data_IF_099651206956
#
_entry.id   IF_099651206956
#
_cell.length_a   1.000
_cell.length_b   1.000
_cell.length_c   1.000
_cell.angle_alpha   90.00
_cell.angle_beta   90.00
_cell.angle_gamma   90.00
#
_symmetry.space_group_name_H-M   'P 1'
#
loop_
_entity.id
_entity.type
_entity.pdbx_description
1 polymer ?
#
# COMPACT_ATOMS: atom_id res chain seq x y z
N UNK A 1 12.99 -28.59 0.45
CA UNK A 1 12.76 -28.96 2.02
C UNK A 1 12.29 -27.92 2.76
N UNK A 2 11.46 -27.64 3.81
CA UNK A 2 10.50 -26.57 3.93
C UNK A 2 11.58 -25.65 4.94
N UNK A 3 11.82 -24.56 4.75
CA UNK A 3 12.80 -23.81 5.15
C UNK A 3 11.61 -23.08 6.38
N UNK A 4 12.39 -22.45 7.68
CA UNK A 4 12.10 -21.84 8.65
C UNK A 4 12.33 -20.53 8.31
N UNK A 5 11.61 -19.60 9.63
CA UNK A 5 11.80 -18.01 9.05
C UNK A 5 12.80 -17.50 8.93
N UNK A 6 13.97 -17.72 9.75
CA UNK A 6 15.55 -17.16 9.84
C UNK A 6 15.84 -17.49 8.88
N UNK A 7 16.02 -19.19 8.05
CA UNK A 7 16.44 -19.42 6.57
C UNK A 7 15.72 -18.72 5.94
N UNK A 8 14.59 -18.56 5.60
CA UNK A 8 13.57 -17.64 4.00
C UNK A 8 14.00 -15.98 4.52
N UNK A 9 14.16 -15.52 5.90
CA UNK A 9 15.03 -14.02 6.12
C UNK A 9 16.09 -13.85 5.58
N UNK A 10 17.44 -14.90 6.09
CA UNK A 10 18.17 -14.86 4.91
C UNK A 10 18.82 -15.30 3.94
N UNK A 11 17.77 -15.99 3.22
CA UNK A 11 17.81 -16.25 1.80
C UNK A 11 17.94 -14.94 0.76
N UNK A 12 19.40 -14.65 0.33
CA UNK A 12 19.74 -13.52 -0.52
C UNK A 12 19.27 -12.62 -1.03
N UNK A 13 18.71 -13.44 -2.12
CA UNK A 13 17.42 -12.69 -3.44
C UNK A 13 16.25 -12.53 -2.68
N UNK A 14 15.69 -13.22 -1.72
CA UNK A 14 14.35 -12.97 -1.20
C UNK A 14 14.60 -12.09 -0.39
N UNK A 15 15.40 -11.67 0.28
CA UNK A 15 15.33 -10.34 1.60
C UNK A 15 15.57 -9.51 0.96
N UNK A 16 16.36 -8.98 -0.87
CA UNK A 16 16.31 -7.99 -1.04
C UNK A 16 15.12 -7.38 -2.25
N UNK A 17 14.25 -8.88 -1.98
CA UNK A 17 13.35 -8.25 -2.51
C UNK A 17 12.06 -7.70 -1.60
N UNK A 18 11.76 -8.39 0.05
CA UNK A 18 11.32 -8.31 0.72
C UNK A 18 11.66 -6.86 1.49
N UNK A 19 12.88 -6.15 1.00
CA UNK A 19 13.60 -5.07 1.95
C UNK A 19 13.12 -3.75 0.87
N UNK A 20 13.10 -4.56 -0.31
CA UNK A 20 12.58 -2.85 -1.40
C UNK A 20 11.05 -2.82 -1.00
N UNK A 21 10.03 -4.05 -0.45
CA UNK A 21 8.94 -4.23 -0.04
C UNK A 21 8.29 -3.38 1.17
N UNK A 22 9.39 -3.79 1.96
CA UNK A 22 9.26 -3.20 3.39
C UNK A 22 9.70 -1.79 3.51
N UNK A 23 10.68 -1.17 3.00
CA UNK A 23 11.02 0.34 2.96
C UNK A 23 10.11 0.85 2.13
N UNK A 24 9.58 0.70 0.68
CA UNK A 24 8.70 1.08 -0.02
C UNK A 24 6.96 1.03 1.55
N UNK A 25 6.73 -0.07 2.52
CA UNK A 25 5.33 0.30 2.70
C UNK A 25 5.53 0.61 4.11
N UNK A 26 6.71 0.94 4.85
CA UNK A 26 7.06 2.04 5.76
C UNK A 26 7.13 3.23 5.39
N UNK A 27 7.53 3.57 4.03
CA UNK A 27 7.68 5.34 3.44
C UNK A 27 5.77 5.02 3.05
N UNK A 28 5.29 4.40 2.39
CA UNK A 28 4.05 4.23 2.89
C UNK A 28 2.95 4.86 3.75
N UNK A 29 3.50 4.21 5.06
CA UNK A 29 3.29 4.76 6.46
C UNK A 29 3.35 6.18 6.86
N UNK A 30 4.52 6.50 6.50
CA UNK A 30 4.97 8.08 6.96
C UNK A 30 4.11 9.12 5.60
N UNK A 31 3.97 8.86 4.29
CA UNK A 31 3.39 9.75 3.38
C UNK A 31 1.70 9.58 3.42
N UNK A 32 1.15 8.37 3.83
CA UNK A 32 -0.51 8.33 4.03
C UNK A 32 -0.62 8.81 5.31
N UNK A 33 0.24 9.12 6.46
CA UNK A 33 -0.02 9.77 7.87
C UNK A 33 -0.03 11.50 7.73
N UNK A 34 1.09 11.93 6.82
CA UNK A 34 1.51 13.48 6.72
C UNK A 34 0.13 13.69 5.78
N UNK A 35 -0.45 12.90 4.20
CA UNK A 35 -1.26 13.86 3.66
C UNK A 35 -2.57 12.99 4.04
N UNK A 36 -2.73 12.51 5.20
CA UNK A 36 -4.43 12.52 6.04
C UNK A 36 -4.12 13.51 6.74
N UNK A 37 -3.53 14.08 7.79
CA UNK A 37 -3.08 15.12 8.61
C UNK A 37 -3.22 16.38 7.90
N UNK A 38 -3.03 16.39 6.28
CA UNK A 38 -2.51 17.93 5.97
C UNK A 38 -4.19 17.77 5.11
N UNK A 39 -4.83 16.46 4.71
CA UNK A 39 -6.37 16.58 3.88
C UNK A 39 -7.57 17.09 5.31
N UNK A 40 -7.83 15.64 5.89
CA UNK A 40 -8.10 14.90 6.59
C UNK A 40 -8.68 16.32 7.97
N UNK A 41 -7.63 16.24 8.60
CA UNK A 41 -7.01 17.04 10.23
C UNK A 41 -6.63 18.27 10.35
N UNK A 42 -6.65 19.25 9.55
CA UNK A 42 -6.22 20.52 8.91
C UNK A 42 -7.83 21.08 9.17
N UNK A 43 -7.52 21.93 10.63
CA UNK A 43 -8.83 22.78 11.42
C UNK A 43 -9.34 23.50 10.12
N UNK A 44 -8.36 24.42 9.10
CA UNK A 44 -8.59 25.07 8.00
C UNK A 44 -9.23 24.50 7.09
N UNK A 45 -9.28 23.55 6.60
CA UNK A 45 -10.03 22.33 5.83
C UNK A 45 -10.96 21.78 6.48
N UNK A 46 -12.26 22.13 6.75
CA UNK A 46 -13.37 21.01 7.38
C UNK A 46 -13.93 20.24 6.40
N UNK A 47 -13.50 19.16 6.81
CA UNK A 47 -13.98 17.61 6.44
C UNK A 47 -15.56 17.49 6.59
N UNK A 48 -16.27 17.51 6.03
CA UNK A 48 -17.31 17.37 5.53
C UNK A 48 -17.36 15.51 5.52
N UNK A 49 -18.97 14.27 5.53
CA UNK A 49 -18.49 13.72 5.62
C UNK A 49 -18.28 12.84 4.37
N UNK A 50 -18.55 13.96 3.34
CA UNK A 50 -18.85 13.99 1.99
C UNK A 50 -16.96 13.91 1.39
N UNK A 51 -16.98 15.13 1.75
CA UNK A 51 -15.03 15.55 1.71
C UNK A 51 -14.37 14.15 2.05
N UNK A 52 -14.45 13.74 3.26
CA UNK A 52 -13.82 12.44 3.89
C UNK A 52 -14.18 11.21 2.42
N UNK A 53 -15.40 10.42 2.16
CA UNK A 53 -15.70 9.83 1.54
C UNK A 53 -14.74 9.81 -0.02
N UNK A 54 -14.97 11.07 -0.54
CA UNK A 54 -14.39 11.37 -1.95
C UNK A 54 -12.70 11.22 -2.01
N UNK A 55 -11.97 11.50 -0.48
CA UNK A 55 -10.22 11.40 -0.47
C UNK A 55 -10.59 9.73 -0.41
N UNK A 56 -11.55 9.07 0.16
CA UNK A 56 -10.80 7.55 -0.12
C UNK A 56 -11.65 7.10 -0.89
N UNK A 57 -12.41 7.12 -1.70
CA UNK A 57 -12.75 7.13 -3.13
C UNK A 57 -12.07 7.22 -4.09
N UNK A 58 -10.64 8.68 -4.01
CA UNK A 58 -9.73 8.87 -4.85
C UNK A 58 -8.03 7.85 -4.23
N UNK A 59 -8.09 7.34 -2.93
CA UNK A 59 -7.54 6.50 -2.82
C UNK A 59 -7.38 5.32 -3.45
N UNK A 60 -8.89 4.91 -3.60
CA UNK A 60 -9.22 3.19 -3.69
C UNK A 60 -9.35 3.30 -5.52
N UNK A 61 -9.61 3.97 -6.57
CA UNK A 61 -9.66 4.00 -7.45
C UNK A 61 -8.91 4.03 -8.30
N UNK A 62 -7.49 4.17 -7.77
CA UNK A 62 -5.94 3.84 -8.77
C UNK A 62 -5.94 1.98 -9.10
N UNK A 63 -6.64 1.80 -7.81
CA UNK A 63 -6.55 0.02 -7.31
C UNK A 63 -7.66 -0.54 -8.78
N UNK A 64 -8.85 0.19 -8.62
CA UNK A 64 -10.04 -0.38 -9.17
C UNK A 64 -9.72 0.17 -11.38
N UNK A 65 -8.59 1.08 -11.32
CA UNK A 65 -8.82 1.55 -12.98
C UNK A 65 -7.41 0.95 -13.35
N UNK A 66 -6.34 1.06 -12.71
CA UNK A 66 -4.96 0.56 -12.92
C UNK A 66 -4.54 -0.97 -12.81
N UNK A 67 -5.26 -1.79 -11.91
CA UNK A 67 -5.54 -3.40 -11.31
C UNK A 67 -5.13 -4.04 -12.96
N UNK A 68 -5.93 -3.58 -13.82
CA UNK A 68 -6.42 -4.87 -14.60
C UNK A 68 -4.97 -5.01 -15.74
N UNK A 69 -4.70 -3.75 -15.97
CA UNK A 69 -3.48 -3.28 -17.07
C UNK A 69 -2.15 -3.37 -16.27
N UNK A 70 -1.88 -3.36 -15.09
CA UNK A 70 -0.66 -3.99 -14.00
C UNK A 70 -0.14 -5.17 -14.93
N UNK A 71 -0.39 -6.14 -14.83
CA UNK A 71 -0.05 -7.76 -15.38
C UNK A 71 0.48 -7.49 -16.99
N UNK A 72 -0.20 -6.42 -18.10
CA UNK A 72 0.30 -5.98 -19.28
C UNK A 72 1.40 -5.17 -19.35
N UNK A 73 1.78 -4.67 -17.90
CA UNK A 73 2.78 -3.64 -18.05
C UNK A 73 4.12 -4.71 -17.69
N UNK A 74 4.16 -5.57 -16.35
CA UNK A 74 5.23 -6.44 -15.72
C UNK A 74 5.42 -7.54 -16.80
N UNK A 75 4.68 -7.95 -17.81
CA UNK A 75 4.78 -9.07 -19.05
C UNK A 75 5.71 -8.10 -20.21
N UNK A 76 6.03 -7.06 -19.68
CA UNK A 76 6.91 -6.52 -20.85
C UNK A 76 8.21 -6.08 -20.59
N UNK A 77 8.09 -5.18 -19.27
CA UNK A 77 9.13 -4.69 -18.91
C UNK A 77 10.06 -5.77 -17.72
N UNK A 78 11.11 -5.64 -17.62
CA UNK A 78 11.54 -6.35 -16.34
C UNK A 78 11.00 -6.21 -15.16
N UNK A 79 10.63 -6.50 -14.44
CA UNK A 79 9.93 -6.49 -13.11
C UNK A 79 10.91 -5.64 -11.82
N UNK A 80 12.57 -6.33 -12.04
CA UNK A 80 13.53 -5.16 -11.42
C UNK A 80 13.58 -3.90 -11.66
N UNK A 81 12.53 -3.15 -13.07
CA UNK A 81 13.49 -2.07 -13.50
C UNK A 81 11.45 -1.53 -13.27
N UNK A 82 10.69 -2.04 -13.27
CA UNK A 82 9.47 -1.70 -12.68
C UNK A 82 9.25 -1.15 -11.51
N UNK A 83 10.09 -1.97 -10.46
CA UNK A 83 10.55 -1.72 -9.27
C UNK A 83 11.09 -0.16 -9.23
N UNK A 84 12.37 -0.09 -9.61
CA UNK A 84 13.16 0.77 -9.68
C UNK A 84 12.60 2.32 -10.08
N UNK A 85 11.85 2.18 -11.49
CA UNK A 85 11.40 3.07 -11.73
C UNK A 85 9.85 3.49 -11.51
N UNK A 86 9.41 2.54 -10.59
CA UNK A 86 7.95 3.24 -10.10
C UNK A 86 8.33 3.71 -8.52
N UNK A 87 9.48 3.13 -7.79
CA UNK A 87 10.13 4.11 -6.33
C UNK A 87 10.34 5.18 -7.04
N UNK A 88 11.46 5.26 -7.98
CA UNK A 88 11.90 6.53 -7.96
C UNK A 88 10.83 7.84 -8.83
N UNK A 89 10.02 7.25 -9.38
CA UNK A 89 8.89 8.43 -9.98
C UNK A 89 8.02 8.59 -8.55
N UNK A 90 7.91 7.47 -7.67
CA UNK A 90 7.08 8.29 -6.39
C UNK A 90 7.91 9.01 -5.46
N UNK A 91 9.14 8.67 -5.70
CA UNK A 91 10.40 9.80 -5.13
C UNK A 91 10.08 11.32 -5.61
N UNK A 92 10.10 11.36 -6.79
CA UNK A 92 10.08 12.84 -7.86
C UNK A 92 8.19 13.13 -7.54
N UNK A 93 7.38 12.07 -7.31
CA UNK A 93 6.09 12.58 -7.37
C UNK A 93 5.62 13.23 -5.94
N UNK A 94 6.33 12.11 -5.05
CA UNK A 94 6.13 13.13 -3.46
C UNK A 94 6.76 14.53 -3.75
N UNK A 95 7.92 14.84 -4.11
CA UNK A 95 8.83 16.24 -3.69
C UNK A 95 7.62 17.58 -4.51
N UNK A 96 6.88 16.96 -5.73
CA UNK A 96 5.99 17.99 -6.27
C UNK A 96 4.49 17.61 -4.95
N UNK A 97 3.95 16.95 -4.56
CA UNK A 97 3.39 16.80 -3.21
C UNK A 97 3.61 17.71 -2.20
N UNK A 98 4.87 17.36 -2.06
CA UNK A 98 5.56 18.59 -0.97
C UNK A 98 5.59 19.88 -0.78
N UNK A 99 5.30 19.91 -2.03
CA UNK A 99 5.33 21.47 -2.58
C UNK A 99 4.06 22.06 -2.48
N UNK A 100 3.27 21.22 -2.74
CA UNK A 100 1.87 21.72 -3.02
C UNK A 100 0.70 21.63 -1.04
N UNK A 101 1.49 20.71 -0.59
CA UNK A 101 1.51 20.53 1.02
C UNK A 101 2.09 22.06 1.87
N UNK A 102 3.37 22.15 1.34
CA UNK A 102 4.08 23.33 2.10
C UNK A 102 3.62 24.42 1.68
N UNK A 103 2.73 24.75 0.16
CA UNK A 103 2.21 26.28 0.11
C UNK A 103 0.46 25.87 0.27
N UNK A 104 0.01 24.85 1.02
CA UNK A 104 -1.40 24.78 1.67
C UNK A 104 -2.37 24.63 0.31
N UNK A 105 -1.74 23.84 -1.03
CA UNK A 105 -2.64 24.17 -2.04
C UNK A 105 -3.26 22.54 -2.08
N UNK A 106 -4.87 22.58 -2.39
CA UNK A 106 -5.48 21.33 -2.29
C UNK A 106 -6.48 21.20 -3.62
N UNK A 107 -5.95 21.56 -4.84
CA UNK A 107 -6.78 21.56 -5.87
C UNK A 107 -6.33 20.24 -6.68
N UNK A 108 -6.79 20.20 -7.71
CA UNK A 108 -6.90 19.25 -8.69
C UNK A 108 -5.77 18.57 -8.53
N UNK A 109 -4.41 19.33 -8.88
CA UNK A 109 -3.64 19.28 -9.18
C UNK A 109 -2.79 18.05 -8.22
N UNK A 110 -2.88 18.55 -6.73
CA UNK A 110 -2.73 17.18 -5.72
C UNK A 110 -3.18 16.24 -5.52
N UNK A 111 -4.60 16.20 -6.50
CA UNK A 111 -5.32 15.19 -6.27
C UNK A 111 -4.73 14.26 -7.46
N UNK A 112 -4.25 14.82 -8.68
CA UNK A 112 -3.41 14.11 -9.40
C UNK A 112 -2.30 13.63 -8.98
N UNK A 113 -1.84 14.41 -8.43
CA UNK A 113 -0.09 13.79 -8.22
C UNK A 113 -0.03 12.72 -7.14
N UNK A 114 -1.59 12.71 -5.89
CA UNK A 114 -1.89 11.42 -5.40
C UNK A 114 -2.42 10.51 -6.23
N UNK A 115 -3.39 10.10 -6.82
CA UNK A 115 -3.33 9.32 -7.36
C UNK A 115 -2.57 8.42 -8.88
N UNK A 116 -1.42 9.54 -9.05
CA UNK A 116 0.06 9.14 -9.45
C UNK A 116 0.69 7.92 -8.57
N UNK A 117 1.31 8.64 -7.29
CA UNK A 117 1.44 8.18 -6.50
C UNK A 117 1.37 6.16 -5.87
N UNK A 118 -0.14 6.41 -5.59
CA UNK A 118 -1.13 5.24 -5.16
C UNK A 118 -1.24 4.39 -6.86
N UNK A 119 -1.05 4.83 -7.96
CA UNK A 119 -0.80 4.02 -9.37
C UNK A 119 0.01 3.49 -9.23
N UNK A 120 1.20 4.33 -8.79
CA UNK A 120 2.85 3.59 -9.09
C UNK A 120 2.82 2.44 -7.80
N UNK A 121 2.23 2.50 -6.60
CA UNK A 121 2.51 1.60 -5.32
C UNK A 121 1.59 0.36 -5.73
N UNK A 122 0.61 0.41 -6.74
CA UNK A 122 -0.13 -0.46 -7.25
C UNK A 122 0.83 -1.77 -8.16
N UNK A 123 1.52 -1.02 -8.93
CA UNK A 123 2.32 -1.51 -10.12
C UNK A 123 3.50 -2.45 -8.95
N UNK A 124 4.27 -1.40 -8.18
CA UNK A 124 5.26 -2.12 -6.91
C UNK A 124 4.78 -3.57 -6.56
N UNK A 125 3.62 -3.27 -5.77
CA UNK A 125 3.08 -4.55 -5.07
C UNK A 125 2.92 -5.94 -5.89
N UNK A 126 2.15 -5.33 -7.25
CA UNK A 126 2.31 -6.41 -7.93
C UNK A 126 3.20 -7.20 -8.84
N UNK A 127 4.07 -6.40 -8.96
CA UNK A 127 5.71 -6.63 -9.37
C UNK A 127 6.45 -7.78 -8.28
N UNK A 128 6.49 -7.26 -7.01
CA UNK A 128 6.69 -7.56 -5.76
C UNK A 128 6.43 -9.42 -5.54
N UNK A 129 4.88 -9.17 -5.53
CA UNK A 129 4.06 -10.67 -5.63
C UNK A 129 4.23 -11.40 -7.05
N UNK A 130 4.23 -11.02 -8.40
CA UNK A 130 4.63 -11.94 -9.01
C UNK A 130 6.27 -12.10 -9.27
N UNK A 131 6.86 -11.54 -8.59
CA UNK A 131 8.41 -11.82 -8.57
C UNK A 131 8.76 -13.07 -7.40
N UNK A 132 7.85 -12.98 -6.75
CA UNK A 132 8.72 -14.03 -5.73
C UNK A 132 8.44 -15.71 -5.76
N UNK A 133 7.39 -16.15 -6.76
CA UNK A 133 7.35 -17.58 -7.49
C UNK A 133 8.64 -18.06 -7.63
N UNK A 134 9.41 -16.86 -8.31
CA UNK A 134 10.79 -16.98 -8.95
C UNK A 134 11.74 -17.20 -7.90
N UNK A 135 12.06 -16.85 -6.87
CA UNK A 135 13.27 -16.58 -5.73
C UNK A 135 12.82 -17.55 -4.62
N UNK A 136 11.90 -18.32 -4.73
CA UNK A 136 11.65 -19.74 -3.73
C UNK A 136 10.91 -20.52 -4.20
N UNK A 137 11.25 -21.79 -3.77
CA UNK A 137 10.42 -22.84 -4.13
C UNK A 137 9.18 -23.20 -4.04
N UNK A 138 8.17 -23.66 -4.24
CA UNK A 138 6.50 -24.52 -4.29
C UNK A 138 6.49 -24.28 -2.44
N UNK A 139 7.49 -25.35 -2.31
CA UNK A 139 7.13 -25.66 -0.52
C UNK A 139 7.35 -24.38 0.47
N UNK A 140 7.72 -23.47 0.42
CA UNK A 140 8.31 -21.92 0.70
C UNK A 140 7.38 -21.13 0.13
N UNK A 141 6.72 -21.37 -0.79
CA UNK A 141 5.87 -19.78 -1.34
C UNK A 141 4.62 -19.27 -0.49
N UNK A 142 4.56 -20.06 0.64
CA UNK A 142 3.18 -19.59 1.01
C UNK A 142 3.45 -18.90 2.24
N UNK A 143 4.91 -19.06 2.88
CA UNK A 143 5.33 -18.88 4.31
C UNK A 143 6.22 -17.36 3.68
N UNK A 144 6.66 -17.34 2.47
CA UNK A 144 7.46 -16.30 1.36
C UNK A 144 6.61 -14.86 1.69
N UNK A 145 5.39 -15.22 0.56
CA UNK A 145 3.81 -14.75 0.50
C UNK A 145 3.76 -14.07 1.88
N UNK A 146 3.62 -14.92 2.66
CA UNK A 146 3.31 -14.24 4.77
C UNK A 146 3.94 -13.29 4.85
N UNK A 147 5.15 -13.68 4.99
CA UNK A 147 6.32 -12.63 5.14
C UNK A 147 6.27 -11.14 4.72
N UNK A 148 5.97 -11.43 3.56
CA UNK A 148 6.21 -10.26 2.42
C UNK A 148 4.97 -9.21 2.34
N UNK A 149 3.74 -9.91 2.80
CA UNK A 149 2.45 -9.21 3.35
C UNK A 149 2.99 -8.73 5.21
N UNK A 150 3.02 -9.50 6.19
CA UNK A 150 2.28 -9.20 7.26
C UNK A 150 3.75 -8.20 7.27
N UNK A 151 5.08 -8.17 6.87
CA UNK A 151 6.06 -7.71 6.79
C UNK A 151 5.93 -5.98 6.52
N UNK A 152 5.24 -6.23 5.42
CA UNK A 152 4.90 -4.97 4.79
C UNK A 152 3.89 -4.23 6.00
N UNK A 153 3.18 -4.84 6.12
CA UNK A 153 2.18 -4.11 7.06
C UNK A 153 2.85 -3.85 8.17
N UNK A 154 3.53 -4.80 8.57
CA UNK A 154 4.23 -3.81 10.16
C UNK A 154 5.00 -2.86 9.76
N UNK A 155 5.96 -3.14 8.16
CA UNK A 155 6.51 -1.43 8.23
C UNK A 155 5.80 -0.53 7.77
N UNK A 156 4.33 -0.94 7.65
CA UNK A 156 3.63 0.33 7.10
C UNK A 156 3.23 1.25 8.35
N UNK A 157 2.92 0.72 9.63
CA UNK A 157 2.77 0.95 10.79
C UNK A 157 3.65 1.31 11.65
N UNK A 158 4.81 0.55 11.39
CA UNK A 158 5.64 1.36 12.13
C UNK A 158 6.52 2.62 11.58
N UNK A 159 6.24 2.72 9.90
CA UNK A 159 6.24 4.15 9.23
C UNK A 159 5.20 5.13 9.76
N UNK A 160 4.20 4.67 9.59
CA UNK A 160 3.01 5.73 10.08
C UNK A 160 3.47 6.25 11.38
N UNK A 161 4.15 5.16 12.74
CA UNK A 161 4.25 5.77 13.65
C UNK A 161 5.50 6.47 14.31
N UNK A 162 6.72 6.11 12.86
CA UNK A 162 7.70 7.25 12.85
C UNK A 162 7.31 8.26 12.39
N UNK A 163 6.30 8.44 11.29
CA UNK A 163 5.75 9.57 11.29
C UNK A 163 5.19 10.76 12.03
N UNK A 164 4.17 9.74 12.84
CA UNK A 164 3.72 10.97 14.32
C UNK A 164 4.66 11.14 15.03
N UNK A 165 5.36 10.80 15.22
CA UNK A 165 6.78 10.82 16.26
C UNK A 165 8.13 12.01 16.02
N UNK A 166 8.00 11.99 14.50
CA UNK A 166 8.78 13.01 13.45
C UNK A 166 7.59 14.23 13.64
N UNK A 167 6.08 13.87 13.45
CA UNK A 167 5.54 15.50 13.32
C UNK A 167 5.66 16.28 14.88
N UNK A 168 5.32 15.17 16.36
CA UNK A 168 5.52 15.64 17.32
C UNK A 168 6.95 16.37 17.86
N UNK A 169 7.47 16.00 17.05
CA UNK A 169 9.42 17.00 17.12
C UNK A 169 9.12 18.39 16.56
N UNK A 170 8.48 18.16 15.72
CA UNK A 170 9.01 19.57 14.38
C UNK A 170 7.55 20.09 15.06
N UNK A 171 6.23 19.87 15.06
CA UNK A 171 5.35 20.98 15.55
C UNK A 171 5.69 22.01 16.47
N UNK A 172 6.69 22.34 16.97
CA UNK A 172 7.53 22.99 17.93
C UNK A 172 8.11 23.94 17.06
N UNK A 173 8.40 23.81 15.97
CA UNK A 173 9.60 24.89 14.75
C UNK A 173 8.82 25.10 13.73
N UNK A 174 7.58 24.46 13.06
CA UNK A 174 6.97 24.88 11.70
C UNK A 174 5.50 25.05 12.15
N UNK A 175 4.82 25.37 10.91
CA UNK A 175 3.23 25.04 11.04
C UNK A 175 2.74 23.77 10.82
N UNK A 176 1.55 23.42 10.92
CA UNK A 176 1.36 22.22 10.58
C UNK A 176 1.76 21.63 9.21
N UNK A 177 1.21 22.62 7.75
CA UNK A 177 1.03 22.08 6.85
C UNK A 177 2.83 22.43 6.15
N UNK A 178 3.84 22.60 7.08
CA UNK A 178 4.95 22.78 6.58
C UNK A 178 5.46 21.59 7.05
N UNK A 179 5.51 21.28 8.71
CA UNK A 179 5.36 19.85 9.20
C UNK A 179 5.31 18.32 8.35
N UNK A 180 3.97 18.59 7.32
CA UNK A 180 3.43 17.46 6.89
C UNK A 180 4.38 17.53 5.46
N UNK A 181 4.55 18.77 4.63
CA UNK A 181 5.56 18.88 3.74
C UNK A 181 7.00 18.17 3.83
N UNK A 182 7.19 18.37 5.47
CA UNK A 182 8.61 17.69 5.56
C UNK A 182 8.87 16.39 5.51
N UNK A 183 7.76 16.17 5.83
CA UNK A 183 7.50 14.35 6.40
C UNK A 183 7.35 13.51 5.09
N UNK A 184 6.31 14.27 4.27
CA UNK A 184 6.17 14.09 2.48
C UNK A 184 8.22 13.83 1.73
N UNK A 185 8.77 15.16 2.17
CA UNK A 185 9.83 14.80 1.77
C UNK A 185 11.02 13.63 2.19
N UNK A 186 10.53 13.29 3.53
CA UNK A 186 11.15 12.52 4.23
C UNK A 186 10.71 11.06 3.45
N UNK A 187 9.48 10.68 3.53
CA UNK A 187 8.74 9.86 2.73
C UNK A 187 9.75 10.07 0.70
N UNK A 188 9.80 10.92 0.01
CA UNK A 188 10.08 11.15 -0.82
C UNK A 188 12.00 10.12 -0.98
N UNK A 189 12.77 10.39 0.18
CA UNK A 189 13.91 10.05 0.70
C UNK A 189 13.59 8.61 0.62
N UNK A 190 13.00 8.01 1.57
CA UNK A 190 12.95 6.41 1.47
C UNK A 190 12.26 5.78 0.18
N UNK A 191 11.17 6.45 -0.67
CA UNK A 191 11.03 5.88 -2.26
C UNK A 191 12.75 5.77 -2.64
N UNK A 192 13.29 6.77 -2.56
CA UNK A 192 14.75 7.06 -3.54
C UNK A 192 15.37 5.81 -2.92
N UNK A 193 15.37 5.39 -1.47
CA UNK A 193 15.96 4.55 -0.96
C UNK A 193 15.84 3.12 -1.41
N UNK A 194 14.30 2.59 -1.79
CA UNK A 194 13.61 1.55 -2.09
C UNK A 194 14.26 1.63 -3.80
N UNK A 195 14.49 2.51 -4.39
CA UNK A 195 14.55 2.43 -5.86
C UNK A 195 16.25 1.55 -5.84
N UNK A 196 16.38 2.72 -5.37
CA UNK A 196 18.38 2.12 -5.14
C UNK A 196 18.77 0.48 -4.87
N UNK A 197 17.57 0.55 -3.74
CA UNK A 197 17.48 -1.19 -3.12
C UNK A 197 16.70 -2.02 -4.68
N UNK A 198 16.17 -1.57 -5.02
CA UNK A 198 15.69 -2.48 -6.08
C UNK A 198 17.13 -2.57 -7.10
N UNK A 199 18.01 -2.01 -7.35
CA UNK A 199 19.10 -1.94 -8.37
C UNK A 199 19.62 -3.27 -8.23
N UNK A 200 19.93 -3.92 -6.44
CA UNK A 200 20.71 -4.70 -6.10
C UNK A 200 19.67 -6.16 -6.79
N UNK A 201 18.66 -5.80 -7.11
CA UNK A 201 18.38 -7.43 -8.09
C UNK A 201 18.38 -7.31 -9.26
N UNK A 202 19.14 -8.97 -9.70
CA UNK A 202 19.45 -8.90 -10.87
C UNK A 202 18.31 -8.76 -11.77
N UNK A 203 18.93 -8.19 -12.85
CA UNK A 203 17.81 -7.94 -14.40
C UNK A 203 16.28 -8.43 -14.04
N UNK A 204 16.79 -10.50 -14.52
CA UNK A 204 15.83 -10.74 -14.81
C UNK A 204 15.18 -11.65 -13.43
N UNK A 205 16.16 -11.27 -12.36
CA UNK A 205 15.78 -12.31 -11.43
C UNK A 205 14.41 -12.44 -11.20
N UNK A 206 13.89 -11.48 -10.75
CA UNK A 206 11.91 -11.80 -10.79
C UNK A 206 11.25 -11.60 -11.85
N UNK A 207 12.15 -11.93 -13.25
CA UNK A 207 10.88 -12.00 -14.09
C UNK A 207 10.83 -10.85 -14.87
N UNK A 208 10.02 -10.79 -15.93
CA UNK A 208 9.22 -11.66 -16.22
C UNK A 208 10.22 -12.86 -17.43
N UNK A 209 9.81 -13.96 -17.55
CA UNK A 209 11.18 -14.93 -17.96
C UNK A 209 10.71 -14.67 -19.51
N UNK A 210 11.44 -15.55 -20.07
CA UNK A 210 11.12 -15.12 -21.89
C UNK A 210 9.97 -16.06 -22.69
N UNK A 211 9.09 -17.35 -22.01
CA UNK A 211 8.19 -18.03 -22.28
C UNK A 211 7.09 -16.93 -22.23
N UNK A 212 6.93 -15.86 -20.52
CA UNK A 212 5.50 -15.33 -20.20
C UNK A 212 5.93 -14.14 -21.02
N UNK A 213 6.88 -13.13 -21.42
CA UNK A 213 6.62 -12.03 -22.52
C UNK A 213 5.61 -12.21 -23.56
N UNK A 214 4.67 -12.24 -23.07
CA UNK A 214 3.60 -11.51 -24.27
C UNK A 214 3.70 -10.31 -25.16
N UNK A 215 3.43 -10.14 -26.70
CA UNK A 215 3.38 -8.92 -27.61
C UNK A 215 2.11 -8.48 -26.70
N UNK A 216 1.84 -7.24 -25.80
CA UNK A 216 1.07 -6.89 -25.57
C UNK A 216 0.60 -5.48 -26.48
N UNK A 217 -0.77 -5.54 -26.71
CA UNK A 217 -1.35 -4.08 -26.84
C UNK A 217 -2.53 -3.69 -25.21
N UNK A 218 -2.48 -2.51 -25.44
CA UNK A 218 -3.71 -1.99 -24.61
C UNK A 218 -4.72 -2.90 -24.34
N UNK A 219 -5.59 -3.11 -25.58
CA UNK A 219 -6.60 -4.09 -26.10
C UNK A 219 -6.52 -4.73 -25.39
N UNK A 220 -5.72 -5.88 -25.13
CA UNK A 220 -5.32 -6.87 -24.38
C UNK A 220 -5.55 -7.09 -23.36
N UNK A 221 -5.80 -6.40 -22.31
CA UNK A 221 -5.91 -6.15 -21.13
C UNK A 221 -7.27 -6.06 -21.04
N UNK A 222 -8.30 -5.68 -22.12
CA UNK A 222 -9.68 -5.75 -21.90
C UNK A 222 -10.10 -6.92 -22.30
N UNK A 223 -9.56 -7.40 -23.37
CA UNK A 223 -9.71 -9.17 -23.85
C UNK A 223 -9.32 -9.69 -22.62
N UNK A 224 -8.35 -9.98 -21.70
CA UNK A 224 -8.48 -10.40 -20.72
C UNK A 224 -8.96 -10.38 -19.62
N UNK A 225 -9.78 -8.83 -19.09
CA UNK A 225 -10.95 -8.51 -18.51
C UNK A 225 -12.20 -9.18 -18.60
N UNK A 226 -12.59 -9.50 -19.87
CA UNK A 226 -13.81 -10.20 -20.18
C UNK A 226 -13.57 -11.53 -20.26
N UNK A 227 -12.75 -12.34 -20.35
CA UNK A 227 -12.61 -13.20 -20.27
C UNK A 227 -12.36 -13.85 -18.82
N UNK A 228 -11.60 -13.47 -18.33
CA UNK A 228 -11.74 -13.40 -16.43
C UNK A 228 -13.06 -13.11 -16.07
N UNK A 229 -13.99 -12.21 -16.18
CA UNK A 229 -15.61 -12.53 -16.15
C UNK A 229 -16.02 -13.21 -16.44
N UNK A 230 -16.01 -13.87 -17.98
CA UNK A 230 -16.38 -15.16 -18.50
C UNK A 230 -16.18 -16.15 -17.66
N UNK A 231 -14.85 -16.22 -16.99
CA UNK A 231 -14.25 -17.70 -16.17
C UNK A 231 -15.04 -17.36 -14.90
N UNK A 232 -15.37 -16.19 -14.26
CA UNK A 232 -16.03 -16.28 -12.84
C UNK A 232 -17.68 -16.51 -13.15
N UNK A 233 -17.95 -16.10 -14.34
CA UNK A 233 -20.00 -16.89 -14.45
C UNK A 233 -19.80 -17.85 -14.53
N UNK A 234 -18.87 -18.88 -14.55
CA UNK A 234 -18.31 -20.41 -14.41
C UNK A 234 -17.96 -21.09 -13.43
N UNK A 235 -17.21 -20.06 -12.56
CA UNK A 235 -16.70 -20.52 -11.56
C UNK A 235 -16.82 -19.70 -10.25
N UNK A 236 -18.57 -20.41 -9.68
CA UNK A 236 -18.95 -19.93 -8.48
C UNK A 236 -18.20 -19.35 -7.14
N UNK A 237 -17.94 -20.58 -7.44
CA UNK A 237 -17.10 -20.76 -5.49
C UNK A 237 -15.84 -19.33 -5.66
N UNK A 238 -15.49 -19.14 -6.88
CA UNK A 238 -14.33 -18.15 -7.27
C UNK A 238 -15.07 -17.09 -7.29
N UNK A 239 -15.96 -16.73 -7.88
CA UNK A 239 -17.16 -15.69 -7.98
C UNK A 239 -17.37 -15.14 -6.31
N UNK A 240 -18.12 -16.12 -5.28
CA UNK A 240 -18.03 -16.05 -4.04
C UNK A 240 -17.19 -15.49 -3.12
N UNK A 241 -16.29 -16.05 -3.19
CA UNK A 241 -14.64 -15.63 -2.83
C UNK A 241 -14.70 -14.33 -3.12
N UNK A 242 -15.03 -13.55 -4.58
CA UNK A 242 -14.12 -12.28 -4.40
C UNK A 242 -15.65 -11.32 -3.94
N UNK A 243 -16.62 -11.72 -4.46
CA UNK A 243 -17.68 -11.08 -3.69
C UNK A 243 -17.57 -10.73 -1.75
N UNK A 244 -17.34 -11.88 -1.36
CA UNK A 244 -16.91 -12.35 0.39
C UNK A 244 -15.99 -11.18 0.81
N UNK A 245 -14.75 -11.42 -0.61
CA UNK A 245 -13.69 -10.73 -0.06
C UNK A 245 -13.88 -8.94 -0.74
N UNK A 246 -14.87 -8.67 -1.50
CA UNK A 246 -15.44 -7.60 -1.65
C UNK A 246 -15.97 -7.09 -0.58
N UNK A 247 -17.05 -7.75 -0.04
CA UNK A 247 -17.95 -7.26 1.13
C UNK A 247 -16.65 -6.95 2.20
N UNK A 248 -15.76 -7.25 2.37
CA UNK A 248 -15.11 -7.38 3.79
C UNK A 248 -14.89 -6.54 3.52
N UNK A 249 -13.75 -5.72 2.40
CA UNK A 249 -13.21 -4.74 2.43
C UNK A 249 -13.82 -3.17 2.51
N UNK A 250 -15.07 -3.61 1.53
CA UNK A 250 -15.92 -2.32 1.57
C UNK A 250 -16.38 -2.19 2.94
N UNK A 251 -16.81 -2.96 4.20
CA UNK A 251 -17.11 -2.71 5.16
C UNK A 251 -15.45 -2.37 6.28
N UNK A 252 -14.89 -2.61 5.79
CA UNK A 252 -13.37 -2.31 6.55
C UNK A 252 -12.90 -0.74 6.03
N UNK A 253 -13.25 -0.67 5.07
CA UNK A 253 -13.47 1.23 4.71
C UNK A 253 -14.48 2.01 5.38
N UNK A 254 -15.82 1.31 5.27
CA UNK A 254 -16.93 2.23 5.64
C UNK A 254 -16.50 2.13 7.83
N UNK A 255 -16.21 1.38 8.57
CA UNK A 255 -15.52 1.46 9.60
C UNK A 255 -14.75 2.32 9.53
N UNK A 256 -13.77 2.41 8.68
CA UNK A 256 -12.05 3.11 9.02
C UNK A 256 -12.88 4.45 8.60
N UNK A 257 -13.42 5.22 7.91
CA UNK A 257 -14.40 6.22 7.42
C UNK A 257 -14.88 6.96 8.64
N UNK A 258 -15.88 5.67 9.46
CA UNK A 258 -16.71 6.21 10.56
C UNK A 258 -15.78 6.56 11.43
N UNK A 259 -14.98 5.77 11.99
CA UNK A 259 -13.23 5.63 13.27
C UNK A 259 -12.83 7.13 13.23
N UNK A 260 -12.79 7.84 11.39
CA UNK A 260 -12.07 8.81 11.49
C UNK A 260 -12.94 9.98 11.69
N UNK A 261 -14.38 9.65 11.53
CA UNK A 261 -15.41 11.00 11.55
C UNK A 261 -15.56 11.02 13.09
N UNK A 262 -15.87 9.90 14.10
CA UNK A 262 -15.89 9.75 15.12
C UNK A 262 -14.69 10.65 15.73
N UNK A 263 -13.46 10.10 15.48
CA UNK A 263 -12.34 10.58 16.32
C UNK A 263 -12.11 12.34 16.08
N UNK A 264 -12.25 12.34 14.69
CA UNK A 264 -12.28 13.72 14.82
C UNK A 264 -13.25 14.86 15.41
N UNK A 265 -14.63 14.67 15.29
CA UNK A 265 -15.79 14.96 15.52
C UNK A 265 -16.65 14.99 16.58
N UNK A 266 -16.18 14.06 16.98
CA UNK A 266 -17.21 13.44 18.35
C UNK A 266 -15.86 12.58 19.62
N UNK A 267 -15.21 12.49 19.68
CA UNK A 267 -13.99 11.76 20.79
C UNK A 267 -13.06 13.15 21.14
N UNK A 268 -12.53 13.64 19.98
CA UNK A 268 -11.59 14.89 20.27
C UNK A 268 -11.91 15.97 19.82
N UNK A 269 -11.15 17.34 20.18
CA UNK A 269 -11.78 18.59 19.80
C UNK A 269 -11.66 19.05 17.94
N UNK A 270 -12.18 18.97 17.53
CA UNK A 270 -12.07 19.04 15.77
C UNK A 270 -10.90 20.04 15.15
N UNK A 271 -10.95 21.18 16.67
CA UNK A 271 -9.46 22.31 15.95
C UNK A 271 -8.15 21.66 16.87
N UNK A 272 -7.99 20.38 17.20
CA UNK A 272 -6.95 19.54 17.63
C UNK A 272 -6.67 18.34 16.77
N UNK A 273 -6.30 18.56 15.42
CA UNK A 273 -6.12 17.58 14.74
C UNK A 273 -5.42 16.51 15.42
N UNK A 274 -3.79 17.00 16.01
CA UNK A 274 -3.53 15.90 16.58
C UNK A 274 -3.82 14.71 17.80
N UNK A 275 -4.90 15.50 18.33
CA UNK A 275 -5.60 13.90 19.50
C UNK A 275 -6.91 13.38 18.49
N UNK A 276 -7.00 13.97 17.57
CA UNK A 276 -8.10 12.79 16.24
C UNK A 276 -7.16 11.52 15.42
N UNK A 277 -5.74 12.07 15.44
CA UNK A 277 -4.69 11.67 14.98
C UNK A 277 -4.00 10.43 15.82
N UNK A 278 -4.21 10.93 16.72
CA UNK A 278 -3.26 9.69 17.70
C UNK A 278 -4.29 8.42 18.14
N UNK A 279 -5.79 9.27 18.19
CA UNK A 279 -6.81 8.17 18.48
C UNK A 279 -7.21 7.38 17.28
N UNK A 280 -7.20 7.41 16.44
CA UNK A 280 -7.28 6.82 15.01
C UNK A 280 -5.96 5.87 15.07
N UNK A 281 -4.23 6.67 15.45
CA UNK A 281 -3.35 5.33 15.44
C UNK A 281 -3.98 4.40 16.30
N UNK A 282 -4.67 4.77 17.66
CA UNK A 282 -4.45 3.78 18.81
C UNK A 282 -5.58 2.53 18.14
N UNK A 283 -6.46 3.30 17.85
CA UNK A 283 -7.88 2.23 16.87
C UNK A 283 -6.91 0.95 15.83
N UNK A 284 -6.34 1.77 14.98
CA UNK A 284 -5.66 0.86 14.40
C UNK A 284 -4.50 -0.04 14.91
N UNK A 285 -3.84 0.37 16.19
CA UNK A 285 -3.23 -0.74 16.62
C UNK A 285 -3.73 -1.55 17.11
N UNK A 286 -5.07 -1.82 17.59
CA UNK A 286 -5.49 -2.46 18.33
C UNK A 286 -6.01 -3.45 17.10
N UNK A 287 -6.41 -2.49 16.17
CA UNK A 287 -7.33 -3.73 15.54
C UNK A 287 -5.84 -4.61 14.41
N UNK A 288 -4.67 -4.21 14.15
CA UNK A 288 -3.48 -4.55 14.06
C UNK A 288 -3.21 -6.31 14.81
N UNK A 289 -3.39 -6.29 16.05
CA UNK A 289 -3.25 -7.20 17.04
C UNK A 289 -4.34 -7.96 16.74
N UNK A 290 -5.78 -7.31 16.36
CA UNK A 290 -6.70 -8.45 15.94
C UNK A 290 -6.38 -9.13 14.92
N UNK A 291 -5.64 -8.69 13.73
CA UNK A 291 -5.63 -9.22 12.42
C UNK A 291 -4.37 -10.36 12.88
N UNK A 292 -3.07 -10.03 13.60
CA UNK A 292 -2.08 -10.96 14.22
C UNK A 292 -2.73 -11.96 15.22
N UNK A 293 -4.11 -11.81 15.80
CA UNK A 293 -4.57 -12.76 16.37
C UNK A 293 -5.53 -14.11 15.17
N UNK A 294 -6.18 -13.21 14.43
CA UNK A 294 -6.64 -14.05 13.29
C UNK A 294 -5.70 -15.36 12.86
N UNK A 295 -4.69 -14.68 12.33
CA UNK A 295 -3.64 -14.83 11.61
C UNK A 295 -3.36 -16.03 12.29
N UNK A 296 -2.80 -16.24 13.69
CA UNK A 296 -2.71 -17.29 14.19
C UNK A 296 -3.26 -18.47 14.75
N UNK A 297 -4.98 -17.73 14.71
CA UNK A 297 -5.99 -18.81 15.28
C UNK A 297 -5.97 -19.35 13.23
N UNK A 298 -6.19 -18.46 12.76
CA UNK A 298 -6.79 -18.92 10.98
C UNK A 298 -6.46 -20.41 10.88
N UNK A 299 -5.29 -21.32 10.93
CA UNK A 299 -4.54 -22.84 10.69
C UNK A 299 -5.07 -23.74 11.66
N UNK A 300 -5.91 -23.59 12.84
CA UNK A 300 -6.28 -24.32 13.62
C UNK A 300 -7.85 -24.32 13.19
N UNK A 301 -8.62 -23.39 13.02
CA UNK A 301 -9.46 -23.21 12.07
C UNK A 301 -10.21 -23.67 10.99
N UNK A 302 -9.27 -23.65 10.02
CA UNK A 302 -8.67 -24.71 8.89
C UNK A 302 -9.04 -25.67 8.90
N UNK A 303 -8.05 -26.47 9.91
CA UNK A 303 -7.60 -27.42 9.94
C UNK A 303 -8.88 -28.65 10.63
N UNK A 304 -9.82 -27.71 11.66
CA UNK A 304 -11.20 -28.32 12.27
C UNK A 304 -12.18 -28.26 11.27
N UNK A 305 -12.89 -26.94 11.15
CA UNK A 305 -13.54 -26.71 9.82
C UNK A 305 -13.78 -26.98 8.64
N UNK A 306 -12.19 -27.59 7.84
CA UNK A 306 -11.79 -27.01 6.10
C UNK A 306 -12.11 -26.41 5.44
N UNK A 307 -11.94 -26.12 4.75
CA UNK A 307 -11.78 -24.90 3.56
C UNK A 307 -13.38 -24.70 3.26
N UNK A 308 -14.30 -24.99 3.54
CA UNK A 308 -15.55 -24.78 3.33
C UNK A 308 -16.17 -22.98 3.55
#
# INVERSE_FOLDING_TARGET
ANMNFWQLLRHPRLSRLLLVRWIGQGTDGIFQGALATFVLFSPERQASALSAALAFAVVLLPYSIIGPFVGTVLDRVSRQRALFISNFSRALDLILIALLVFTGRTGLELTVLVLIAFGLNRLILAATSAGLPLLVDQPNLISANAMAVTGGSVFLVLGGGLGLGLRELLDSVATADHVDAYLIIAASCGYALASTMALRLRKLEIGPLEHERKPASLTQGFVELREGWKFLGVHVDAMRGIIANGFQRGGLTALTLVGLMLERNTFNDPNKPDEGLSGLALAFSIAGIGIVLGALIAPFGVKKYGRH
#
